data_IF_204174684069
#
_entry.id   IF_204174684069
#
_cell.length_a   1.000
_cell.length_b   1.000
_cell.length_c   1.000
_cell.angle_alpha   90.00
_cell.angle_beta   90.00
_cell.angle_gamma   90.00
#
_symmetry.space_group_name_H-M   'P 1'
#
loop_
_entity.id
_entity.type
_entity.pdbx_description
1 polymer ?
#
# COMPACT_ATOMS: atom_id res chain seq x y z
N UNK A 1 -12.32 19.49 -6.36
CA UNK A 1 -11.12 19.80 -5.27
C UNK A 1 -10.24 20.90 -5.52
N UNK A 2 -9.84 21.75 -4.87
CA UNK A 2 -9.02 22.97 -5.46
C UNK A 2 -7.67 23.30 -3.80
N UNK A 3 -7.12 22.81 -4.90
CA UNK A 3 -6.00 22.83 -4.33
C UNK A 3 -4.41 23.91 -4.17
N UNK A 4 -3.62 24.20 -3.39
CA UNK A 4 -2.53 25.62 -3.66
C UNK A 4 -1.26 24.47 -3.37
N UNK A 5 -0.56 25.07 -4.37
CA UNK A 5 1.03 24.78 -4.75
C UNK A 5 1.74 25.80 -3.81
N UNK A 6 2.94 25.09 -2.70
CA UNK A 6 3.56 25.95 -2.28
C UNK A 6 5.11 25.53 -2.69
N UNK A 7 5.62 26.22 -3.61
CA UNK A 7 7.08 25.35 -3.42
C UNK A 7 8.40 25.53 -2.64
N UNK A 8 7.93 26.45 -1.46
CA UNK A 8 8.98 26.58 -0.37
C UNK A 8 8.18 25.65 0.86
N UNK A 9 7.70 25.05 0.23
CA UNK A 9 7.12 23.79 1.94
C UNK A 9 7.93 22.57 0.85
N UNK A 10 8.39 22.50 0.87
CA UNK A 10 9.46 21.36 0.16
C UNK A 10 10.11 20.95 1.61
N UNK A 11 9.58 19.00 1.56
CA UNK A 11 10.35 18.57 2.45
C UNK A 11 11.92 18.71 2.58
N UNK A 12 12.67 19.07 3.80
CA UNK A 12 14.00 19.47 4.19
C UNK A 12 14.36 20.49 3.24
N UNK A 13 13.42 21.64 2.65
CA UNK A 13 13.77 22.87 2.95
C UNK A 13 12.92 23.84 3.18
N UNK A 14 11.92 23.31 3.62
CA UNK A 14 10.61 24.42 4.27
C UNK A 14 10.89 25.57 4.42
N UNK A 15 10.27 26.91 4.08
CA UNK A 15 10.60 28.20 4.52
C UNK A 15 9.60 28.89 4.27
N UNK A 16 8.30 27.94 4.28
CA UNK A 16 6.84 28.35 4.06
C UNK A 16 6.15 28.92 5.28
N UNK A 17 6.83 28.37 6.80
CA UNK A 17 6.26 28.32 7.77
C UNK A 17 5.37 27.75 7.99
N UNK A 18 4.63 26.88 7.19
CA UNK A 18 3.05 26.44 7.34
C UNK A 18 3.08 24.59 8.23
N UNK A 19 2.44 24.58 9.47
CA UNK A 19 2.19 23.81 9.94
C UNK A 19 0.95 23.07 9.46
N UNK A 20 1.25 21.65 8.85
CA UNK A 20 -0.21 21.15 8.70
C UNK A 20 -0.38 20.14 9.51
N UNK A 21 -2.01 20.23 9.84
CA UNK A 21 -2.52 19.04 10.40
C UNK A 21 -2.14 17.94 10.77
N UNK A 22 -2.50 17.30 9.31
CA UNK A 22 -2.03 16.06 8.60
C UNK A 22 -1.15 16.19 7.19
N UNK A 23 -0.98 14.76 6.77
CA UNK A 23 -0.73 14.32 5.68
C UNK A 23 -0.90 13.39 4.69
N UNK A 24 -1.36 13.97 3.63
CA UNK A 24 -2.17 12.33 2.68
C UNK A 24 -1.28 12.09 1.14
N UNK A 25 -1.57 11.32 0.66
CA UNK A 25 -1.21 10.31 -0.28
C UNK A 25 -1.60 10.96 -1.18
N UNK A 26 -1.83 11.09 -2.52
CA UNK A 26 -3.15 11.31 -3.35
C UNK A 26 -1.86 10.74 -5.09
N UNK A 27 -2.54 10.75 -6.00
CA UNK A 27 -2.57 10.57 -7.34
C UNK A 27 -3.67 11.07 -8.24
N UNK A 28 -3.24 11.36 -9.65
CA UNK A 28 -4.28 12.26 -10.32
C UNK A 28 -5.20 10.94 -10.92
N UNK A 29 -6.62 11.83 -10.82
CA UNK A 29 -7.58 11.00 -11.80
C UNK A 29 -7.17 10.58 -12.86
N UNK A 30 -6.82 11.18 -14.17
CA UNK A 30 -6.86 11.32 -15.25
C UNK A 30 -5.71 10.88 -15.60
N UNK A 31 -4.54 10.62 -14.81
CA UNK A 31 -3.26 9.95 -14.95
C UNK A 31 -2.88 9.26 -14.28
N UNK A 32 -3.49 8.91 -13.36
CA UNK A 32 -3.29 7.17 -12.57
C UNK A 32 -4.17 5.91 -13.60
N UNK A 33 -3.22 5.09 -12.93
CA UNK A 33 -3.83 3.73 -13.66
C UNK A 33 -4.64 3.04 -12.65
N UNK A 34 -5.19 2.28 -12.48
CA UNK A 34 -5.74 1.20 -11.63
C UNK A 34 -5.19 -0.67 -11.81
N UNK A 35 -4.79 -0.65 -10.71
CA UNK A 35 -4.33 -1.84 -10.11
C UNK A 35 -4.83 -2.53 -9.37
N UNK A 36 -4.88 -4.01 -9.10
CA UNK A 36 -5.29 -5.15 -8.07
C UNK A 36 -4.35 -4.94 -6.72
N UNK A 37 -4.23 -4.63 -5.58
CA UNK A 37 -3.22 -4.68 -4.38
C UNK A 37 -4.30 -5.89 -3.59
N UNK A 38 -3.30 -7.02 -3.42
CA UNK A 38 -3.49 -8.56 -2.45
C UNK A 38 -3.07 -7.86 -1.06
N UNK A 39 -3.54 -7.58 -0.28
CA UNK A 39 -3.39 -7.62 1.23
C UNK A 39 -3.81 -9.43 1.68
N UNK A 40 -2.26 -9.39 2.54
CA UNK A 40 -2.47 -10.78 2.97
C UNK A 40 -2.59 -10.58 5.12
N UNK A 41 -3.30 -11.35 5.15
CA UNK A 41 -3.51 -11.94 6.97
C UNK A 41 -3.23 -12.92 7.06
N UNK A 42 -3.42 -13.46 8.77
CA UNK A 42 -3.12 -15.05 9.20
C UNK A 42 -3.81 -15.92 8.31
N UNK A 43 -3.66 -17.04 7.72
CA UNK A 43 -4.11 -18.38 7.64
C UNK A 43 -4.75 -18.73 8.22
N UNK A 44 -4.61 -19.10 9.61
CA UNK A 44 -4.82 -19.13 10.61
C UNK A 44 -5.72 -18.59 12.09
N UNK A 45 -6.38 -18.31 12.46
CA UNK A 45 -7.19 -18.07 13.52
C UNK A 45 -6.36 -17.71 14.57
N UNK A 46 -5.77 -19.19 15.06
CA UNK A 46 -5.09 -19.73 16.44
C UNK A 46 -3.30 -19.67 15.53
N UNK A 47 -2.34 -19.65 16.14
CA UNK A 47 -1.05 -19.98 16.15
C UNK A 47 -0.64 -21.33 15.74
N UNK A 48 -1.33 -22.18 16.42
CA UNK A 48 -1.09 -23.66 16.56
C UNK A 48 -2.50 -24.14 15.93
N UNK A 49 -2.88 -24.45 14.61
CA UNK A 49 -4.05 -25.41 14.78
C UNK A 49 -3.83 -26.75 14.82
N UNK A 50 -4.97 -27.51 15.18
CA UNK A 50 -5.07 -28.69 15.71
C UNK A 50 -5.07 -29.62 14.28
N UNK A 51 -4.93 -30.48 14.33
CA UNK A 51 -4.58 -30.99 12.66
C UNK A 51 -6.21 -31.73 12.75
N UNK A 52 -7.23 -32.11 13.52
CA UNK A 52 -8.15 -32.61 13.55
C UNK A 52 -9.14 -31.56 13.01
N UNK A 53 -8.57 -30.47 13.01
CA UNK A 53 -10.02 -29.24 13.16
C UNK A 53 -9.45 -28.18 12.32
N UNK A 54 -7.95 -28.70 11.60
CA UNK A 54 -7.40 -26.83 11.08
C UNK A 54 -8.38 -26.49 10.27
N UNK A 55 -9.18 -27.09 9.19
CA UNK A 55 -10.09 -26.53 8.17
C UNK A 55 -10.80 -25.42 9.59
N UNK A 56 -11.48 -25.82 10.38
CA UNK A 56 -12.57 -24.60 11.35
C UNK A 56 -11.60 -23.76 11.77
N UNK A 57 -10.07 -23.51 11.78
CA UNK A 57 -9.49 -22.48 12.29
C UNK A 57 -9.07 -21.42 10.55
N UNK A 58 -9.23 -22.24 9.51
CA UNK A 58 -8.88 -20.88 8.66
C UNK A 58 -9.76 -19.78 8.48
N UNK A 59 -8.99 -18.83 8.35
CA UNK A 59 -9.24 -17.54 8.28
C UNK A 59 -9.44 -17.25 6.96
N UNK A 60 -10.97 -17.67 6.51
CA UNK A 60 -11.27 -17.16 5.38
C UNK A 60 -11.25 -15.46 5.01
N UNK A 61 -10.83 -14.34 5.56
CA UNK A 61 -10.40 -13.32 5.34
C UNK A 61 -8.96 -12.98 5.21
N UNK A 62 -8.24 -13.98 5.14
CA UNK A 62 -6.56 -14.27 4.71
C UNK A 62 -6.37 -13.28 3.65
N UNK A 63 -7.13 -13.42 2.63
CA UNK A 63 -6.56 -12.51 1.24
C UNK A 63 -7.74 -11.92 1.08
N UNK A 64 -7.37 -10.35 1.39
CA UNK A 64 -8.28 -9.27 0.62
C UNK A 64 -7.65 -8.56 -0.67
N UNK A 65 -8.60 -8.84 -1.89
CA UNK A 65 -8.30 -8.05 -2.96
C UNK A 65 -9.03 -6.28 -3.02
N UNK A 66 -8.42 -5.69 -3.71
CA UNK A 66 -8.94 -4.47 -3.39
C UNK A 66 -8.20 -3.83 -4.80
N UNK A 67 -9.15 -2.83 -5.51
CA UNK A 67 -8.50 -2.44 -6.13
C UNK A 67 -7.89 -0.17 -6.24
N UNK A 68 -6.92 -0.28 -6.79
CA UNK A 68 -6.24 1.08 -6.10
C UNK A 68 -5.77 1.73 -7.63
N UNK A 69 -5.64 3.10 -7.40
CA UNK A 69 -4.49 3.58 -8.76
C UNK A 69 -3.13 4.30 -7.67
N UNK A 70 -1.94 4.06 -9.24
CA UNK A 70 -0.97 4.18 -9.15
C UNK A 70 -0.19 4.93 -9.99
N UNK A 71 0.18 6.04 -9.92
CA UNK A 71 1.11 6.88 -10.79
C UNK A 71 2.26 5.63 -11.92
N UNK A 72 1.30 5.71 -13.23
CA UNK A 72 2.13 5.24 -14.58
C UNK A 72 3.44 5.29 -14.07
N UNK A 73 4.34 5.64 -13.90
CA UNK A 73 5.91 5.78 -13.87
C UNK A 73 6.20 4.64 -12.59
N UNK A 74 5.81 4.18 -11.66
CA UNK A 74 5.94 2.98 -10.91
C UNK A 74 5.85 1.82 -11.88
N UNK A 75 4.83 1.57 -12.61
CA UNK A 75 4.69 0.34 -13.54
C UNK A 75 5.74 0.32 -14.48
N UNK A 76 6.41 1.45 -15.39
CA UNK A 76 7.44 0.88 -15.55
C UNK A 76 8.68 1.06 -15.47
N UNK A 77 8.75 1.00 -14.03
CA UNK A 77 10.12 0.45 -13.20
C UNK A 77 10.48 -1.00 -13.07
N UNK A 78 11.61 -1.07 -13.53
CA UNK A 78 11.91 -2.29 -13.87
C UNK A 78 12.00 -3.14 -12.02
N UNK A 79 12.29 -2.28 -10.76
CA UNK A 79 12.03 -3.03 -9.72
C UNK A 79 10.88 -4.00 -9.38
N UNK A 80 11.18 -4.71 -8.17
CA UNK A 80 9.99 -5.49 -8.07
C UNK A 80 8.96 -4.85 -6.60
N UNK A 81 10.29 -4.39 -5.85
CA UNK A 81 9.82 -4.32 -4.59
C UNK A 81 9.61 -2.53 -4.30
N UNK A 82 8.80 -2.04 -3.78
CA UNK A 82 7.90 -0.18 -3.51
C UNK A 82 7.85 -0.49 -1.85
N UNK A 83 7.79 0.35 -1.94
CA UNK A 83 7.48 1.65 -0.63
C UNK A 83 6.37 2.68 -1.01
N UNK A 84 5.03 2.46 -0.56
CA UNK A 84 4.51 3.29 -1.30
C UNK A 84 4.23 4.02 0.01
N UNK A 85 4.21 5.22 0.01
CA UNK A 85 4.41 6.06 1.48
C UNK A 85 2.90 6.22 1.83
N UNK A 86 3.26 6.48 3.49
CA UNK A 86 1.82 6.09 4.01
C UNK A 86 0.96 5.08 4.24
N UNK A 87 1.30 3.80 2.81
CA UNK A 87 0.44 3.04 2.72
C UNK A 87 1.22 1.33 3.30
N UNK A 88 2.31 1.53 3.11
CA UNK A 88 3.18 0.28 3.56
C UNK A 88 4.08 -0.30 2.34
N UNK A 89 4.92 -1.44 2.41
CA UNK A 89 5.76 -2.36 1.52
C UNK A 89 4.99 -3.15 0.79
N UNK A 90 5.43 -2.88 -0.78
CA UNK A 90 4.77 -3.87 -1.67
C UNK A 90 5.43 -4.70 -2.42
N UNK A 91 4.93 -5.66 -3.57
CA UNK A 91 5.90 -6.24 -3.98
C UNK A 91 5.26 -6.75 -5.41
N UNK A 92 5.63 -6.42 -6.68
CA UNK A 92 5.01 -6.89 -8.11
C UNK A 92 4.91 -8.34 -7.93
N UNK A 93 3.55 -8.74 -8.48
CA UNK A 93 3.10 -10.39 -8.81
C UNK A 93 3.64 -10.10 -10.09
N UNK A 94 3.91 -11.52 -10.75
CA UNK A 94 4.37 -11.70 -12.13
C UNK A 94 2.91 -11.12 -13.50
N UNK A 95 1.61 -10.60 -13.16
CA UNK A 95 1.32 -9.38 -13.07
C UNK A 95 1.74 -8.43 -12.88
N UNK A 96 2.22 -7.47 -13.78
CA UNK A 96 2.51 -6.34 -13.54
C UNK A 96 1.33 -5.34 -13.15
N UNK A 97 0.37 -5.44 -13.40
CA UNK A 97 -1.01 -4.42 -12.52
C UNK A 97 -1.09 -5.23 -11.22
N UNK A 98 -0.72 -6.35 -10.81
CA UNK A 98 -0.95 -6.86 -9.37
C UNK A 98 0.42 -6.71 -8.33
N UNK A 99 0.14 -6.05 -7.33
CA UNK A 99 0.67 -5.83 -6.09
C UNK A 99 0.59 -6.47 -4.84
N UNK A 100 1.38 -7.07 -4.19
CA UNK A 100 1.24 -7.78 -3.16
C UNK A 100 2.03 -7.17 -1.79
N UNK A 101 1.21 -6.77 -0.57
CA UNK A 101 1.44 -6.01 0.41
C UNK A 101 2.36 -7.23 1.23
N UNK A 102 3.21 -6.24 1.26
CA UNK A 102 4.43 -7.19 1.96
C UNK A 102 4.80 -6.72 3.69
N UNK A 103 4.77 -6.03 4.23
CA UNK A 103 4.50 -5.76 5.57
C UNK A 103 3.35 -4.03 5.51
N UNK A 104 3.39 -3.98 6.53
CA UNK A 104 2.44 -2.45 6.89
C UNK A 104 3.45 -1.56 7.61
N UNK A 105 2.94 0.05 7.66
CA UNK A 105 4.15 0.88 8.10
C UNK A 105 4.12 0.33 9.79
N UNK A 106 2.88 -0.10 10.05
CA UNK A 106 3.04 -0.30 11.50
C UNK A 106 3.02 -1.88 12.49
N UNK A 107 3.17 -2.38 11.68
CA UNK A 107 3.95 -3.82 12.02
C UNK A 107 5.14 -3.22 12.22
N UNK A 108 5.61 -3.78 13.74
CA UNK A 108 6.78 -4.00 14.12
C UNK A 108 7.42 -5.66 14.25
N UNK A 109 8.12 -5.89 14.17
CA UNK A 109 9.25 -7.39 14.72
C UNK A 109 9.04 -7.07 15.87
#
# INVERSE_FOLDING_TARGET
LRCRYFPESRSGQDTSGLKPKGVIHWVSESGAEQIKVKKYDRLFKVPDPQADNFMDEINHESLVECDAFIEPAALDLDQRQFQFERVGYFSKDEDVRVFNQTVTLREGF
#
